data_IF_687824092490
#
_entry.id   IF_687824092490
#
_cell.length_a   1.000
_cell.length_b   1.000
_cell.length_c   1.000
_cell.angle_alpha   90.00
_cell.angle_beta   90.00
_cell.angle_gamma   90.00
#
_symmetry.space_group_name_H-M   'P 1'
#
loop_
_entity.id
_entity.type
_entity.pdbx_description
1 polymer ?
#
# COMPACT_ATOMS: atom_id res chain seq x y z
N UNK A 1 -9.36 14.17 -18.12
CA UNK A 1 -9.01 13.27 -18.45
C UNK A 1 -7.17 13.08 -19.22
N UNK A 2 -6.73 14.69 -18.77
CA UNK A 2 -5.04 14.71 -19.11
C UNK A 2 -4.46 15.05 -17.29
N UNK A 3 -5.21 14.53 -16.58
CA UNK A 3 -4.41 14.98 -15.14
C UNK A 3 -4.21 13.91 -14.59
N UNK A 4 -4.91 12.89 -14.75
CA UNK A 4 -5.11 11.59 -14.19
C UNK A 4 -3.74 10.82 -14.33
N UNK A 5 -3.16 10.93 -16.29
CA UNK A 5 -1.81 10.87 -15.90
C UNK A 5 -1.10 10.97 -15.22
N UNK A 6 -1.04 11.92 -15.24
CA UNK A 6 0.44 13.17 -14.39
C UNK A 6 0.79 12.66 -12.82
N UNK A 7 0.06 12.17 -12.22
CA UNK A 7 -0.11 11.92 -10.75
C UNK A 7 0.92 10.38 -10.95
N UNK A 8 -0.13 9.80 -11.62
CA UNK A 8 0.53 8.50 -11.87
C UNK A 8 2.00 8.48 -12.79
N UNK A 9 1.62 9.05 -13.54
CA UNK A 9 3.34 8.99 -14.51
C UNK A 9 4.30 9.46 -12.94
N UNK A 10 4.11 10.54 -12.76
CA UNK A 10 5.05 11.13 -11.67
C UNK A 10 5.46 9.74 -10.65
N UNK A 11 4.68 9.12 -9.62
CA UNK A 11 4.36 8.18 -8.95
C UNK A 11 5.28 7.27 -9.79
N UNK A 12 4.96 6.70 -10.62
CA UNK A 12 6.13 5.89 -11.40
C UNK A 12 7.12 5.85 -11.73
N UNK A 13 7.26 7.27 -12.18
CA UNK A 13 8.89 7.90 -12.10
C UNK A 13 9.84 8.33 -10.63
N UNK A 14 8.99 7.90 -9.93
CA UNK A 14 9.83 8.07 -8.01
C UNK A 14 10.25 6.43 -7.73
N UNK A 15 8.57 5.64 -8.13
CA UNK A 15 8.70 3.98 -7.70
C UNK A 15 10.02 3.26 -8.47
N UNK A 16 10.37 3.62 -9.91
CA UNK A 16 10.76 3.31 -10.75
C UNK A 16 12.27 3.16 -10.21
N UNK A 17 12.85 4.15 -9.44
CA UNK A 17 14.27 4.55 -9.04
C UNK A 17 14.23 3.24 -7.66
N UNK A 18 13.21 2.72 -7.19
CA UNK A 18 13.95 1.57 -6.37
C UNK A 18 14.25 0.99 -6.39
N UNK A 19 15.32 0.39 -5.92
CA UNK A 19 15.86 -0.99 -5.79
C UNK A 19 15.94 -1.97 -5.39
N UNK A 20 16.29 -3.42 -6.06
CA UNK A 20 15.83 -4.24 -5.72
C UNK A 20 16.95 -4.92 -4.56
N UNK A 21 17.01 -5.10 -3.58
CA UNK A 21 17.56 -5.92 -2.10
C UNK A 21 18.22 -6.62 -2.98
N UNK A 22 19.63 -7.40 -2.65
CA UNK A 22 20.34 -8.08 -2.80
C UNK A 22 20.10 -9.36 -1.76
N UNK A 23 19.87 -8.72 -0.34
CA UNK A 23 19.79 -9.96 0.77
C UNK A 23 18.27 -9.66 1.09
N UNK A 24 17.08 -9.75 0.26
CA UNK A 24 15.77 -9.65 0.61
C UNK A 24 15.46 -10.55 1.79
N UNK A 25 15.79 -12.40 2.03
CA UNK A 25 15.19 -12.91 2.97
C UNK A 25 15.67 -12.12 4.05
N UNK A 26 17.10 -11.51 4.21
CA UNK A 26 17.29 -11.07 5.31
C UNK A 26 16.80 -10.33 5.76
N UNK A 27 16.31 -9.16 4.59
CA UNK A 27 15.86 -8.18 5.38
C UNK A 27 14.09 -7.79 5.85
N UNK A 28 13.13 -9.30 5.31
CA UNK A 28 11.94 -10.04 5.60
C UNK A 28 12.28 -10.21 7.29
N UNK A 29 12.99 -11.20 7.41
CA UNK A 29 13.18 -11.49 8.97
C UNK A 29 12.98 -10.38 9.74
N UNK A 30 14.23 -9.74 9.35
CA UNK A 30 14.49 -8.32 10.47
C UNK A 30 13.06 -7.69 10.36
N UNK A 31 11.89 -7.44 9.28
CA UNK A 31 11.07 -6.92 9.36
C UNK A 31 9.74 -7.21 9.73
N UNK A 32 10.20 -8.70 9.80
CA UNK A 32 9.30 -10.00 10.51
C UNK A 32 9.31 -9.17 12.23
N UNK A 33 10.89 -9.23 12.75
CA UNK A 33 11.04 -9.12 13.97
C UNK A 33 10.41 -7.32 14.33
N UNK A 34 10.15 -6.60 14.00
CA UNK A 34 9.93 -5.41 13.75
C UNK A 34 10.69 -4.55 13.91
N UNK A 35 11.96 -4.84 12.87
CA UNK A 35 12.72 -3.53 12.53
C UNK A 35 11.98 -2.58 11.42
N UNK A 36 12.19 -1.05 12.15
CA UNK A 36 11.33 -0.59 11.42
C UNK A 36 12.18 0.08 10.13
N UNK A 37 13.46 -0.08 9.80
CA UNK A 37 14.25 0.36 8.71
C UNK A 37 13.88 -1.09 7.75
N UNK A 38 14.00 -2.29 8.20
CA UNK A 38 13.60 -3.26 7.50
C UNK A 38 12.18 -3.24 6.96
N UNK A 39 10.71 -3.04 7.79
CA UNK A 39 10.02 -2.58 7.12
C UNK A 39 9.99 -1.45 6.11
N UNK A 40 10.46 -0.59 6.40
CA UNK A 40 10.60 0.32 5.51
C UNK A 40 10.87 -0.35 4.27
N UNK A 41 12.25 -0.98 4.17
CA UNK A 41 13.18 -1.19 2.93
C UNK A 41 11.77 -2.19 2.20
N UNK A 42 11.39 -3.00 2.91
CA UNK A 42 10.40 -4.13 2.56
C UNK A 42 9.45 -3.65 1.50
N UNK A 43 8.71 -2.64 2.18
CA UNK A 43 7.63 -2.08 2.02
C UNK A 43 7.96 -1.42 0.55
N UNK A 44 8.51 -0.18 0.40
CA UNK A 44 9.81 0.12 -0.31
C UNK A 44 10.01 -0.48 -1.85
N UNK A 45 10.49 -1.84 -1.58
CA UNK A 45 11.05 -2.38 -2.60
C UNK A 45 9.46 -3.34 -3.30
N UNK A 46 8.62 -3.51 -2.64
CA UNK A 46 7.50 -4.01 -2.88
C UNK A 46 6.15 -3.13 -3.31
N UNK A 47 6.56 -1.95 -3.61
CA UNK A 47 5.31 -1.08 -3.45
C UNK A 47 5.00 -1.11 -5.30
N UNK A 48 5.55 -1.32 -6.19
CA UNK A 48 5.40 -1.22 -7.77
C UNK A 48 4.02 -2.80 -7.43
N UNK A 49 4.45 -3.70 -6.53
CA UNK A 49 3.24 -4.74 -6.60
C UNK A 49 1.97 -4.00 -6.44
N UNK A 50 2.09 -3.59 -5.05
CA UNK A 50 0.95 -2.85 -4.81
C UNK A 50 0.15 -1.95 -5.66
N UNK A 51 0.65 -0.63 -6.56
CA UNK A 51 0.69 -0.08 -7.70
C UNK A 51 -0.47 -0.79 -8.52
N UNK A 52 0.54 -2.03 -8.92
CA UNK A 52 -0.01 -3.06 -10.18
C UNK A 52 -1.30 -3.44 -9.75
N UNK A 53 -1.51 -3.51 -8.27
CA UNK A 53 -3.18 -4.45 -7.46
C UNK A 53 -4.39 -3.44 -8.10
N UNK A 54 -3.14 -2.15 -7.04
CA UNK A 54 -4.50 -1.23 -7.32
C UNK A 54 -5.00 -0.34 -8.10
N UNK A 55 -4.41 -0.39 -9.53
CA UNK A 55 -4.30 0.29 -11.02
C UNK A 55 -5.85 -0.64 -10.93
N UNK A 56 -6.59 -2.14 -10.33
CA UNK A 56 -7.38 -2.54 -11.19
C UNK A 56 -8.29 -2.72 -10.47
N UNK A 57 -8.62 -1.97 -9.15
CA UNK A 57 -9.61 -0.93 -8.46
C UNK A 57 -10.63 0.13 -8.97
N UNK A 58 -9.48 1.31 -9.54
CA UNK A 58 -9.63 2.29 -9.17
C UNK A 58 -10.54 3.09 -10.77
N UNK A 59 -11.40 3.82 -10.51
CA UNK A 59 -12.38 4.60 -11.48
C UNK A 59 -11.85 5.85 -11.00
N UNK A 60 -11.26 6.59 -10.10
CA UNK A 60 -11.03 8.15 -10.03
C UNK A 60 -9.59 8.54 -9.88
N UNK A 61 -9.51 9.03 -9.23
CA UNK A 61 -8.05 9.56 -9.01
C UNK A 61 -8.15 9.69 -7.69
N UNK A 62 -8.65 10.63 -7.32
CA UNK A 62 -8.76 10.34 -5.64
C UNK A 62 -8.84 9.06 -4.57
N UNK A 63 -9.55 8.24 -5.31
CA UNK A 63 -9.81 7.27 -4.95
C UNK A 63 -8.44 6.66 -4.44
N UNK A 64 -7.72 6.27 -6.00
CA UNK A 64 -6.33 5.88 -6.23
C UNK A 64 -5.26 6.18 -5.08
N UNK A 65 -5.10 7.13 -4.02
CA UNK A 65 -3.93 7.25 -3.05
C UNK A 65 -4.62 6.54 -2.00
N UNK A 66 -6.10 6.41 -1.77
CA UNK A 66 -6.84 5.91 -0.48
C UNK A 66 -6.96 4.66 -0.97
N UNK A 67 -6.83 3.92 -2.37
CA UNK A 67 -6.76 2.11 -2.17
C UNK A 67 -4.78 1.77 -2.42
N UNK A 68 -4.26 2.75 -2.58
CA UNK A 68 -2.60 2.42 -2.46
C UNK A 68 -2.19 2.06 -0.87
N UNK A 69 -2.79 3.06 -0.14
CA UNK A 69 -2.73 3.31 1.28
C UNK A 69 -2.82 2.25 1.73
N UNK A 70 -4.61 1.66 1.58
CA UNK A 70 -4.71 0.47 2.29
C UNK A 70 -4.35 -1.02 1.84
N UNK A 71 -3.74 -1.19 0.30
CA UNK A 71 -2.84 -1.74 0.32
C UNK A 71 -1.41 -1.88 0.61
N UNK A 72 -0.72 -0.72 1.03
CA UNK A 72 0.25 -1.04 1.77
C UNK A 72 -0.20 -1.63 3.08
N UNK A 73 -1.36 -1.34 3.72
CA UNK A 73 -1.55 -1.78 5.10
C UNK A 73 -1.98 -3.10 4.61
N UNK A 74 -2.26 -3.94 4.06
CA UNK A 74 -2.32 -4.98 3.39
C UNK A 74 -1.24 -5.95 3.58
N UNK A 75 0.20 -5.13 2.81
CA UNK A 75 1.25 -5.63 2.62
C UNK A 75 2.05 -6.04 3.78
N UNK A 76 2.04 -4.48 4.46
CA UNK A 76 2.70 -4.64 6.38
C UNK A 76 2.13 -5.67 7.14
N UNK A 77 0.55 -6.19 6.98
CA UNK A 77 0.43 -7.23 7.30
C UNK A 77 0.51 -8.82 6.93
N UNK A 78 0.92 -8.85 5.54
CA UNK A 78 1.78 -9.92 4.80
C UNK A 78 3.31 -10.09 5.83
N UNK A 79 3.40 -8.95 5.84
CA UNK A 79 5.30 -8.88 6.63
C UNK A 79 5.31 -10.00 7.41
N UNK A 80 4.01 -9.62 8.44
CA UNK A 80 4.22 -9.81 9.90
C UNK A 80 3.96 -11.30 9.89
N UNK A 81 2.87 -12.14 8.94
CA UNK A 81 2.55 -13.32 8.98
C UNK A 81 3.40 -13.95 7.78
N UNK A 82 3.96 -13.64 6.95
CA UNK A 82 5.04 -14.45 6.20
C UNK A 82 5.82 -15.59 6.92
N UNK A 83 5.75 -16.40 6.48
CA UNK A 83 6.85 -17.81 6.82
C UNK A 83 7.10 -17.95 5.37
N UNK A 84 8.74 -18.06 5.67
CA UNK A 84 8.98 -18.65 4.34
C UNK A 84 9.64 -20.19 4.02
N UNK A 85 9.52 -20.97 5.50
CA UNK A 85 9.47 -22.15 5.54
C UNK A 85 8.48 -23.00 4.70
N UNK A 86 6.85 -22.27 4.25
CA UNK A 86 6.05 -22.74 3.28
C UNK A 86 6.18 -22.80 2.26
N UNK A 87 7.49 -22.80 1.77
CA UNK A 87 8.01 -22.47 0.14
C UNK A 87 7.12 -21.56 -0.71
N UNK A 88 6.40 -20.40 0.09
CA UNK A 88 6.16 -20.09 -1.03
C UNK A 88 6.89 -18.38 -1.42
N UNK A 89 6.82 -17.47 -2.52
CA UNK A 89 7.48 -16.63 -2.70
C UNK A 89 6.71 -15.58 -1.77
N UNK A 90 7.37 -14.59 -1.22
CA UNK A 90 6.66 -13.56 -0.36
C UNK A 90 5.54 -12.87 -1.58
N UNK A 91 6.51 -12.28 -2.80
CA UNK A 91 5.37 -11.46 -3.38
C UNK A 91 3.89 -12.25 -4.03
N UNK A 92 3.84 -13.65 -4.00
CA UNK A 92 2.44 -14.13 -3.88
C UNK A 92 1.78 -14.31 -2.94
N UNK A 93 2.56 -14.18 -1.51
CA UNK A 93 1.61 -14.38 -0.45
C UNK A 93 1.09 -13.07 -0.34
N UNK A 94 1.78 -11.53 -0.52
CA UNK A 94 1.48 -10.28 -0.36
C UNK A 94 0.57 -10.07 -1.14
N UNK A 95 0.03 -10.67 -2.44
CA UNK A 95 -0.66 -10.31 -3.29
C UNK A 95 -2.10 -10.70 -2.62
N UNK A 96 -2.20 -11.65 -1.73
CA UNK A 96 -3.55 -11.86 -1.47
C UNK A 96 -4.05 -11.68 -0.62
N UNK A 97 -2.72 -10.75 0.76
CA UNK A 97 -2.90 -9.73 1.43
C UNK A 97 -3.71 -8.31 0.77
N UNK A 98 -3.22 -7.65 -0.22
CA UNK A 98 -3.36 -6.52 -0.76
C UNK A 98 -4.62 -6.53 -1.60
N UNK A 99 -4.86 -7.46 -2.37
CA UNK A 99 -6.60 -7.85 -3.05
C UNK A 99 -7.35 -8.00 -1.32
N UNK A 100 -7.30 -8.65 -0.50
CA UNK A 100 -7.92 -9.12 0.74
C UNK A 100 -8.61 -7.11 1.45
N UNK A 101 -7.18 -6.70 1.71
CA UNK A 101 -7.62 -5.75 2.27
C UNK A 101 -7.86 -3.89 1.55
N UNK A 102 -7.81 -4.25 0.13
CA UNK A 102 -8.15 -3.34 -1.21
C UNK A 102 -10.25 -4.01 -0.96
N UNK A 103 -10.52 -4.63 -1.33
CA UNK A 103 -11.83 -5.41 -1.16
C UNK A 103 -12.21 -4.88 -0.27
N UNK A 104 -11.73 -5.49 1.02
CA UNK A 104 -12.66 -4.98 2.44
C UNK A 104 -12.44 -3.59 2.36
N UNK A 105 -11.87 -2.77 2.29
CA UNK A 105 -12.19 -1.17 2.19
C UNK A 105 -13.53 -0.81 1.23
N UNK A 106 -12.99 -1.49 -0.24
CA UNK A 106 -14.34 -1.12 -1.22
C UNK A 106 -15.47 -1.66 -0.60
N UNK A 107 -16.22 -2.51 0.30
CA UNK A 107 -16.98 -3.10 0.46
C UNK A 107 -17.58 -2.65 1.62
N UNK A 108 -16.82 -1.87 2.65
CA UNK A 108 -17.10 -0.92 3.80
C UNK A 108 -17.49 0.36 3.45
N UNK A 109 -16.61 0.95 1.62
CA UNK A 109 -17.37 2.42 1.55
C UNK A 109 -18.78 2.45 0.67
N UNK A 110 -18.35 1.13 0.43
CA UNK A 110 -19.72 0.83 -0.34
C UNK A 110 -20.84 0.48 0.22
N UNK A 111 -21.01 -0.48 1.20
CA UNK A 111 -21.69 -0.12 2.50
C UNK A 111 -22.45 0.88 3.09
N UNK A 112 -21.47 1.77 3.35
CA UNK A 112 -21.55 3.36 3.34
C UNK A 112 -22.00 3.93 2.45
N UNK A 113 -22.58 3.59 1.23
CA UNK A 113 -22.92 4.36 -0.11
C UNK A 113 -24.11 3.97 -0.03
N UNK A 114 -25.13 3.31 0.59
CA UNK A 114 -26.70 3.04 0.63
C UNK A 114 -27.42 3.84 0.03
N UNK A 115 -28.50 4.62 -0.45
CA UNK A 115 -28.75 5.27 -1.47
C UNK A 115 -29.85 7.18 -0.78
N UNK A 116 -29.61 7.32 0.17
CA UNK A 116 -30.10 7.74 1.27
C UNK A 116 -29.04 8.76 1.74
N UNK A 117 -28.01 9.10 1.95
CA UNK A 117 -27.03 10.10 2.59
C UNK A 117 -25.60 10.12 1.51
N UNK A 118 -25.94 11.09 0.60
CA UNK A 118 -24.86 11.76 0.55
C UNK A 118 -23.68 12.34 1.09
N UNK A 119 -22.83 11.72 1.25
CA UNK A 119 -21.76 11.44 2.59
C UNK A 119 -20.89 12.18 1.74
N UNK A 120 -20.61 13.86 1.76
CA UNK A 120 -19.62 14.76 1.66
C UNK A 120 -18.60 13.85 2.27
N UNK A 121 -17.77 13.19 2.13
CA UNK A 121 -16.19 12.81 3.02
C UNK A 121 -15.75 14.05 2.90
N UNK A 122 -15.99 15.23 4.11
CA UNK A 122 -15.18 16.16 4.41
C UNK A 122 -13.07 15.20 4.86
N UNK A 123 -12.89 15.01 3.98
CA UNK A 123 -11.18 14.73 3.59
C UNK A 123 -10.49 15.97 3.83
N UNK A 124 -10.93 17.11 4.30
CA UNK A 124 -9.42 18.61 4.26
C UNK A 124 -8.75 17.46 5.04
N UNK A 125 -7.48 17.06 3.84
CA UNK A 125 -6.51 16.62 4.12
C UNK A 125 -5.44 16.48 3.13
N UNK A 126 -5.04 17.91 2.90
CA UNK A 126 -3.69 18.07 2.67
C UNK A 126 -3.24 17.07 1.50
N UNK A 127 -3.37 17.53 0.39
CA UNK A 127 -2.65 18.13 -1.17
C UNK A 127 -1.18 18.88 -0.87
N UNK A 128 -0.49 18.30 0.83
CA UNK A 128 0.68 18.47 0.44
C UNK A 128 1.69 17.97 -0.37
N UNK A 129 2.65 18.93 -0.88
CA UNK A 129 3.59 18.58 -1.92
C UNK A 129 4.65 17.83 -1.30
N UNK A 130 4.27 16.20 -0.13
CA UNK A 130 4.91 15.05 -0.30
C UNK A 130 5.38 14.50 -1.22
N UNK A 131 6.55 14.27 -1.73
CA UNK A 131 6.99 12.62 -2.04
C UNK A 131 6.41 11.63 -1.51
N UNK A 132 5.45 11.09 -2.50
CA UNK A 132 5.12 9.78 -2.48
C UNK A 132 5.52 8.69 -1.17
N UNK A 133 7.03 9.00 -1.37
CA UNK A 133 7.68 7.75 -0.38
C UNK A 133 7.80 8.44 1.12
N UNK A 134 7.73 9.53 1.27
CA UNK A 134 7.66 10.13 2.88
C UNK A 134 6.20 9.68 3.00
N UNK A 135 5.12 10.25 2.30
CA UNK A 135 3.88 9.94 3.03
C UNK A 135 3.82 8.18 3.86
N UNK A 136 4.63 7.04 2.90
CA UNK A 136 4.20 5.79 3.04
C UNK A 136 4.98 4.99 4.45
N UNK A 137 6.36 6.09 4.41
CA UNK A 137 6.91 6.03 5.88
C UNK A 137 6.24 6.24 6.80
N UNK A 138 5.38 7.80 7.04
CA UNK A 138 4.95 8.36 7.96
C UNK A 138 3.72 6.69 8.27
N UNK A 139 3.03 6.17 7.49
CA UNK A 139 2.34 4.55 7.46
C UNK A 139 2.92 3.91 8.48
N UNK A 140 4.19 3.58 7.92
CA UNK A 140 4.81 2.66 8.78
C UNK A 140 5.23 2.92 9.92
N UNK A 141 5.35 3.99 10.44
CA UNK A 141 5.71 4.46 12.25
C UNK A 141 4.21 4.74 12.66
N UNK A 142 3.41 4.83 12.18
CA UNK A 142 2.07 4.65 12.89
C UNK A 142 1.21 4.01 12.95
N UNK A 143 1.80 2.37 12.25
CA UNK A 143 1.09 1.24 12.14
C UNK A 143 1.33 0.45 13.89
N UNK A 144 0.55 0.82 15.11
CA UNK A 144 0.31 0.38 16.14
C UNK A 144 0.90 -1.45 16.06
N UNK A 145 1.59 -1.62 16.58
CA UNK A 145 1.87 -3.16 16.71
C UNK A 145 0.41 -4.32 16.98
N UNK A 146 -0.24 -4.11 17.49
CA UNK A 146 -1.38 -4.40 17.83
C UNK A 146 -2.74 -5.01 17.48
N UNK A 147 -2.71 -5.32 15.88
CA UNK A 147 -3.80 -5.64 15.55
C UNK A 147 -3.23 -7.14 14.82
#
# INVERSE_FOLDING_TARGET
MAEITSLFKRYAKDISRLEVNKNYNELLLKARLGDKEAIRKVVESNIKLVVKIASRYTLQDDEFVEIINIGCLGLMKAIKKYNPSKGTKFSTYAAMWIKSSIRNFLSKNCLLKSPATKFKNNSKSNTTNKPFVIFLSEIADNFDCSI
#
